data_IF_440388720132
#
_entry.id   IF_440388720132
#
_cell.length_a   1.000
_cell.length_b   1.000
_cell.length_c   1.000
_cell.angle_alpha   90.00
_cell.angle_beta   90.00
_cell.angle_gamma   90.00
#
_symmetry.space_group_name_H-M   'P 1'
#
loop_
_entity.id
_entity.type
_entity.pdbx_description
1 polymer ?
#
# COMPACT_ATOMS: atom_id res chain seq x y z
N UNK A 1 11.79 38.67 4.31
CA UNK A 1 11.32 37.22 4.43
C UNK A 1 10.24 37.21 3.26
N UNK A 2 10.68 36.52 1.73
CA UNK A 2 9.69 36.54 0.90
C UNK A 2 8.58 35.42 0.73
N UNK A 3 7.28 36.16 0.46
CA UNK A 3 6.19 35.28 0.87
C UNK A 3 6.66 33.82 0.38
N UNK A 4 7.33 33.99 -1.01
CA UNK A 4 8.29 32.63 -2.06
C UNK A 4 8.57 31.51 -1.49
N UNK A 5 9.12 31.89 -0.26
CA UNK A 5 10.13 31.15 0.78
C UNK A 5 9.12 29.87 1.57
N UNK A 6 8.01 30.88 2.10
CA UNK A 6 6.96 30.01 2.85
C UNK A 6 5.74 29.12 1.79
N UNK A 7 5.75 29.32 0.45
CA UNK A 7 4.82 28.68 -0.77
C UNK A 7 5.69 27.45 -1.24
N UNK A 8 7.07 27.43 -1.08
CA UNK A 8 7.60 26.60 -1.74
C UNK A 8 8.03 25.51 0.23
N UNK A 9 8.09 25.89 1.04
CA UNK A 9 8.19 25.00 2.10
C UNK A 9 7.21 24.22 2.23
N UNK A 10 5.98 25.10 2.22
CA UNK A 10 4.57 23.92 2.28
C UNK A 10 4.08 22.97 1.26
N UNK A 11 4.46 23.58 -0.03
CA UNK A 11 4.25 22.13 -1.02
C UNK A 11 5.31 21.14 -0.86
N UNK A 12 6.87 21.47 -0.66
CA UNK A 12 7.83 20.06 -0.21
C UNK A 12 6.99 19.32 1.14
N UNK A 13 6.57 19.96 2.57
CA UNK A 13 6.03 19.18 3.05
C UNK A 13 4.64 18.71 2.34
N UNK A 14 3.81 18.92 1.88
CA UNK A 14 2.62 18.48 1.05
C UNK A 14 3.48 17.30 0.26
N UNK A 15 4.23 17.34 -0.42
CA UNK A 15 4.62 15.93 -0.83
C UNK A 15 5.15 15.06 -0.63
N UNK A 16 5.98 15.55 0.54
CA UNK A 16 5.90 13.89 1.45
C UNK A 16 5.38 13.19 2.16
N UNK A 17 4.28 13.77 2.57
CA UNK A 17 2.79 12.76 3.19
C UNK A 17 2.25 12.03 2.07
N UNK A 18 2.48 11.93 0.46
CA UNK A 18 1.42 11.48 -0.43
C UNK A 18 2.13 9.80 -0.51
N UNK A 19 3.35 9.40 -0.17
CA UNK A 19 4.08 8.55 -0.33
C UNK A 19 3.76 7.90 1.00
N UNK A 20 3.02 6.99 1.22
CA UNK A 20 2.85 6.58 2.19
C UNK A 20 3.79 4.71 2.39
N UNK A 21 5.43 5.42 2.53
CA UNK A 21 6.46 4.32 2.59
C UNK A 21 5.66 2.55 2.77
N UNK A 22 5.89 1.89 2.16
CA UNK A 22 5.44 0.40 2.10
C UNK A 22 6.55 -0.27 3.00
N UNK A 23 6.01 -1.43 3.85
CA UNK A 23 6.90 -2.53 4.49
C UNK A 23 7.43 -2.81 3.37
N UNK A 24 9.00 -3.59 3.57
CA UNK A 24 9.42 -4.39 2.82
C UNK A 24 9.18 -6.04 2.10
N UNK A 25 8.89 -5.82 1.25
CA UNK A 25 8.26 -6.89 0.49
C UNK A 25 6.90 -6.38 -0.36
N UNK A 26 6.76 -5.16 0.13
CA UNK A 26 5.33 -4.95 -0.64
C UNK A 26 5.48 -3.51 -1.12
N UNK A 27 4.13 -3.27 -2.04
CA UNK A 27 4.30 -1.95 -2.98
C UNK A 27 3.32 -1.59 -3.07
N UNK A 28 3.42 -0.26 -2.93
CA UNK A 28 2.10 0.73 -3.52
C UNK A 28 1.27 0.97 -5.07
N UNK A 29 0.07 0.51 -4.82
CA UNK A 29 -0.63 -0.10 -5.56
C UNK A 29 -0.64 1.08 -6.85
N UNK A 30 -1.17 2.53 -6.08
CA UNK A 30 -1.36 3.67 -6.18
C UNK A 30 -3.13 3.49 -6.34
N UNK A 31 -3.52 5.10 -6.97
CA UNK A 31 -4.99 5.55 -6.67
C UNK A 31 -6.12 4.95 -7.34
N UNK A 32 -5.51 3.92 -8.27
CA UNK A 32 -6.65 3.10 -9.41
C UNK A 32 -6.45 1.34 -8.41
N UNK A 33 -6.05 1.32 -7.75
CA UNK A 33 -5.72 0.25 -7.13
C UNK A 33 -6.85 -1.02 -7.48
N UNK A 34 -7.04 -2.16 -7.41
CA UNK A 34 -8.23 -3.22 -7.46
C UNK A 34 -8.09 -4.15 -6.59
N UNK A 35 -8.76 -5.09 -5.32
CA UNK A 35 -8.31 -5.86 -4.42
C UNK A 35 -7.02 -6.89 -4.24
N UNK A 36 -6.40 -6.45 -3.37
CA UNK A 36 -5.54 -7.70 -3.01
C UNK A 36 -5.81 -8.94 -3.20
N UNK A 37 -4.70 -9.75 -3.94
CA UNK A 37 -5.13 -11.48 -3.37
C UNK A 37 -4.75 -12.34 -2.50
N UNK A 38 -5.62 -12.40 -1.42
CA UNK A 38 -5.03 -12.97 -0.06
C UNK A 38 -5.23 -14.76 0.44
N UNK A 39 -4.36 -15.55 0.46
CA UNK A 39 -4.47 -17.06 0.62
C UNK A 39 -5.58 -17.14 1.95
N UNK A 40 -6.12 -18.03 2.04
CA UNK A 40 -7.35 -18.85 2.86
C UNK A 40 -8.93 -17.65 2.84
N UNK A 41 -8.74 -16.88 1.99
CA UNK A 41 -10.08 -15.77 2.02
C UNK A 41 -10.85 -16.70 0.44
N UNK A 42 -11.84 -17.48 0.55
CA UNK A 42 -12.89 -17.56 -0.78
C UNK A 42 -12.93 -16.71 -2.07
N UNK A 43 -12.59 -15.38 -1.80
CA UNK A 43 -12.62 -13.72 -2.18
C UNK A 43 -11.98 -12.99 -2.22
N UNK A 44 -11.22 -12.07 -2.97
CA UNK A 44 -10.84 -11.01 -2.56
C UNK A 44 -11.71 -9.89 -2.34
N UNK A 45 -13.16 -9.74 -2.46
CA UNK A 45 -14.43 -9.51 -2.17
C UNK A 45 -14.62 -9.65 -0.90
N UNK A 46 -14.33 -10.72 -0.39
CA UNK A 46 -14.73 -10.78 1.14
C UNK A 46 -14.12 -9.60 2.18
N UNK A 47 -13.03 -9.25 1.81
CA UNK A 47 -11.63 -8.74 2.89
C UNK A 47 -12.14 -7.23 2.10
N UNK A 48 -12.90 -6.29 2.68
CA UNK A 48 -12.65 -5.18 2.17
C UNK A 48 -11.84 -4.05 2.28
N UNK A 49 -11.35 -4.60 3.55
CA UNK A 49 -10.05 -3.64 3.98
C UNK A 49 -8.67 -3.52 3.26
N UNK A 50 -8.52 -3.99 2.38
CA UNK A 50 -7.44 -4.14 1.19
C UNK A 50 -7.32 -3.87 0.11
N UNK A 51 -8.75 -2.65 0.44
CA UNK A 51 -8.89 -1.44 -0.74
C UNK A 51 -7.56 -0.42 -0.86
N UNK A 52 -6.08 -0.69 -1.82
CA UNK A 52 -5.72 0.29 -1.92
C UNK A 52 -4.57 0.54 -0.91
N UNK A 53 -3.83 -0.70 0.38
CA UNK A 53 -3.53 -0.84 0.93
C UNK A 53 -1.86 -0.96 0.26
N UNK A 54 -0.93 -0.99 0.64
CA UNK A 54 0.42 -1.56 0.38
C UNK A 54 0.48 -3.17 -0.22
N UNK A 55 0.65 -3.60 -1.27
CA UNK A 55 0.34 -4.68 -1.70
C UNK A 55 2.07 -5.67 -1.80
N UNK A 56 1.68 -7.07 -1.29
CA UNK A 56 2.77 -7.53 -1.43
C UNK A 56 3.27 -8.13 -3.03
N UNK A 57 4.60 -8.15 -3.02
CA UNK A 57 4.78 -8.00 -4.56
C UNK A 57 5.17 -9.23 -5.67
N UNK A 58 4.60 -8.73 -6.63
CA UNK A 58 4.69 -10.11 -7.18
C UNK A 58 5.00 -11.11 -7.56
N UNK A 59 4.47 -12.39 -7.31
CA UNK A 59 5.13 -13.62 -7.26
C UNK A 59 4.90 -13.57 -5.69
N UNK A 60 4.29 -13.20 -4.76
CA UNK A 60 3.82 -13.24 -3.57
C UNK A 60 2.75 -13.10 -3.15
N UNK A 61 1.51 -13.76 -1.97
CA UNK A 61 0.41 -13.74 -1.68
C UNK A 61 0.72 -13.26 -0.28
N UNK A 62 -0.57 -12.34 -0.06
CA UNK A 62 -0.78 -12.21 1.56
C UNK A 62 -1.53 -13.64 2.62
N UNK A 63 -0.82 -13.85 3.59
CA UNK A 63 -1.59 -15.10 4.32
C UNK A 63 -2.94 -14.56 5.19
N UNK A 64 -3.68 -15.18 5.28
CA UNK A 64 -5.03 -14.07 6.26
C UNK A 64 -4.85 -14.17 7.44
N UNK A 65 -4.08 -14.63 7.85
CA UNK A 65 -3.65 -15.47 9.46
C UNK A 65 -2.44 -14.39 9.96
N UNK A 66 -1.80 -14.36 9.24
CA UNK A 66 0.06 -14.13 9.67
C UNK A 66 -0.06 -12.70 9.22
N UNK A 67 -0.94 -12.06 8.14
CA UNK A 67 -0.73 -10.83 7.23
C UNK A 67 0.46 -11.21 6.49
N UNK A 68 1.45 -11.76 6.55
CA UNK A 68 2.72 -11.62 6.26
C UNK A 68 2.42 -12.07 4.24
N UNK A 69 3.52 -11.37 3.70
CA UNK A 69 3.56 -11.97 2.07
C UNK A 69 4.41 -13.39 1.97
N UNK A 70 4.21 -14.10 1.79
CA UNK A 70 4.62 -15.54 1.26
C UNK A 70 4.47 -16.35 -0.19
N UNK A 71 5.73 -17.12 -0.04
CA UNK A 71 5.33 -17.37 -1.91
C UNK A 71 4.61 -18.19 -2.46
N UNK A 72 3.81 -18.94 -1.43
CA UNK A 72 2.72 -19.73 -1.44
C UNK A 72 1.70 -20.37 -0.06
N UNK A 73 0.52 -19.83 -0.67
CA UNK A 73 -0.55 -20.36 0.65
C UNK A 73 0.01 -21.75 1.45
N UNK A 74 -0.11 -21.17 2.60
CA UNK A 74 0.07 -22.16 3.68
C UNK A 74 -0.97 -23.50 3.82
#
# INVERSE_FOLDING_TARGET
MKLWTIVLFVAVICFQQTIAECPPGQYNPGPDCSFEVICGLPSAHSARSHYCDCWCNPGTVRDSITMECVEKCP
#
